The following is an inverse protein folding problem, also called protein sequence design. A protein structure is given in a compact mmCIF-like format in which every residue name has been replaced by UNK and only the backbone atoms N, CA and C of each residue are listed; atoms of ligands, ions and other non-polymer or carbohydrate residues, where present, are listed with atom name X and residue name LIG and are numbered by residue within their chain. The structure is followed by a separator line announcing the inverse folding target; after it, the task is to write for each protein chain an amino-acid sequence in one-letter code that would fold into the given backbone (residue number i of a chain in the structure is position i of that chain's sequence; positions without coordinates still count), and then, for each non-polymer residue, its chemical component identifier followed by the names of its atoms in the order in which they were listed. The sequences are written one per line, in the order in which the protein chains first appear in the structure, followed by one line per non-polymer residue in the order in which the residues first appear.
data_IF_365408795366
#
_entry.id   IF_365408795366
#
_cell.length_a   1.000
_cell.length_b   1.000
_cell.length_c   1.000
_cell.angle_alpha   90.00
_cell.angle_beta   90.00
_cell.angle_gamma   90.00
#
_symmetry.space_group_name_H-M   'P 1'
#
loop_
_entity.id
_entity.type
_entity.pdbx_description
1 polymer ?
#
# COMPACT_ATOMS: atom_id res chain seq x y z
N UNK A 1 4.41 -26.88 -4.78
CA UNK A 1 5.18 -27.92 -4.03
C UNK A 1 5.05 -26.95 -2.50
N UNK A 2 3.88 -27.90 -1.61
CA UNK A 2 3.54 -27.46 -0.59
C UNK A 2 4.33 -27.95 0.82
N UNK A 3 5.50 -26.67 1.04
CA UNK A 3 6.28 -26.91 1.92
C UNK A 3 5.28 -27.14 3.34
N UNK A 4 4.96 -28.46 4.22
CA UNK A 4 4.53 -28.51 5.88
C UNK A 4 5.36 -27.25 6.34
N UNK A 5 4.91 -26.43 6.69
CA UNK A 5 5.12 -25.85 8.58
C UNK A 5 4.42 -26.40 9.41
N UNK A 6 5.12 -26.47 10.39
CA UNK A 6 4.66 -27.75 11.28
C UNK A 6 3.64 -27.28 12.26
N UNK A 7 2.62 -28.04 13.04
CA UNK A 7 1.48 -27.68 13.50
C UNK A 7 1.67 -26.90 15.25
N UNK A 8 2.65 -26.58 15.47
CA UNK A 8 2.66 -25.66 16.98
C UNK A 8 2.56 -24.31 16.92
N UNK A 9 3.00 -23.58 15.11
CA UNK A 9 3.12 -22.61 14.75
C UNK A 9 1.62 -22.08 15.15
N UNK A 10 0.69 -23.13 14.13
CA UNK A 10 -0.40 -22.99 13.65
C UNK A 10 -1.56 -22.46 14.92
N UNK A 11 -1.07 -23.10 16.48
CA UNK A 11 -2.02 -22.99 17.67
C UNK A 11 -1.57 -21.27 18.02
N UNK A 12 -0.16 -20.98 18.16
CA UNK A 12 0.20 -19.31 18.39
C UNK A 12 -0.55 -18.43 17.64
N UNK A 13 -0.54 -18.68 16.12
CA UNK A 13 -1.75 -17.55 15.23
C UNK A 13 -3.25 -18.01 15.32
N UNK A 14 -3.53 -18.82 16.28
CA UNK A 14 -5.26 -18.81 16.43
C UNK A 14 -5.58 -18.07 17.81
N UNK A 15 -4.46 -17.76 18.88
CA UNK A 15 -4.90 -16.75 19.65
C UNK A 15 -4.39 -15.31 19.63
N UNK A 16 -3.60 -14.83 18.71
CA UNK A 16 -3.28 -13.66 18.12
C UNK A 16 -4.38 -12.55 17.95
N UNK A 17 -5.31 -12.51 17.17
CA UNK A 17 -6.35 -12.18 16.87
C UNK A 17 -6.82 -11.47 18.15
N UNK A 18 -7.24 -12.53 18.75
CA UNK A 18 -7.80 -12.51 19.51
C UNK A 18 -7.66 -11.46 21.05
N UNK A 19 -6.32 -11.32 21.46
CA UNK A 19 -5.59 -10.62 22.24
C UNK A 19 -5.17 -8.93 21.09
N UNK A 20 -4.77 -9.13 19.92
CA UNK A 20 -4.60 -7.82 19.06
C UNK A 20 -6.09 -6.98 19.29
N UNK A 21 -7.12 -7.55 18.75
CA UNK A 21 -8.39 -6.85 17.98
C UNK A 21 -8.30 -5.93 19.40
N UNK A 22 -8.60 -6.56 20.73
CA UNK A 22 -9.28 -6.13 21.56
C UNK A 22 -8.15 -4.97 22.37
N UNK A 23 -6.61 -5.18 22.20
CA UNK A 23 -5.59 -4.25 22.57
C UNK A 23 -5.71 -3.24 21.63
N UNK A 24 -6.39 -3.17 20.32
CA UNK A 24 -5.99 -1.51 19.18
C UNK A 24 -7.14 -1.24 19.59
N UNK A 25 -8.46 -1.63 20.23
CA UNK A 25 -9.45 -0.85 20.89
C UNK A 25 -9.09 0.13 21.97
N UNK A 26 -8.52 -0.36 22.74
CA UNK A 26 -8.10 0.32 23.77
C UNK A 26 -7.05 1.22 23.79
N UNK A 27 -5.98 1.26 22.86
CA UNK A 27 -5.15 1.85 21.85
C UNK A 27 -5.81 3.14 21.65
N UNK A 28 -7.09 2.79 20.79
CA UNK A 28 -7.95 3.86 19.98
C UNK A 28 -8.01 5.18 20.63
N UNK A 29 -8.13 5.23 22.32
CA UNK A 29 -8.09 6.49 23.09
C UNK A 29 -6.79 6.91 23.45
N UNK A 30 -6.08 6.64 22.87
CA UNK A 30 -4.98 7.37 23.58
C UNK A 30 -4.71 8.63 22.72
N UNK A 31 -3.67 9.64 23.22
CA UNK A 31 -3.93 10.90 22.52
C UNK A 31 -2.58 10.15 21.34
N UNK A 32 -2.34 11.02 20.09
CA UNK A 32 -1.58 10.73 18.91
C UNK A 32 -0.54 10.64 19.09
N UNK A 33 -0.03 11.12 20.17
CA UNK A 33 1.84 11.74 20.33
C UNK A 33 2.23 10.92 21.06
N UNK A 34 1.28 9.67 22.14
CA UNK A 34 1.55 8.94 22.72
C UNK A 34 1.99 7.54 21.68
N UNK A 35 0.61 7.50 21.04
CA UNK A 35 0.63 6.00 20.40
C UNK A 35 1.38 6.29 19.43
N UNK A 36 1.98 7.84 18.40
CA UNK A 36 3.02 7.31 17.83
C UNK A 36 4.36 7.84 18.27
N UNK A 37 4.65 8.01 19.41
CA UNK A 37 5.62 8.07 20.68
C UNK A 37 6.10 6.63 20.35
N UNK A 38 5.03 5.36 20.86
CA UNK A 38 5.23 3.89 21.12
C UNK A 38 5.43 3.13 19.95
N UNK A 39 4.85 3.70 18.61
CA UNK A 39 5.28 2.94 17.48
C UNK A 39 6.71 4.08 16.72
N UNK A 40 7.20 5.15 17.20
CA UNK A 40 8.83 5.49 16.78
C UNK A 40 9.41 4.42 17.67
N UNK A 41 9.38 3.92 19.10
CA UNK A 41 10.14 3.43 19.81
C UNK A 41 10.56 2.01 18.93
N UNK A 42 9.02 1.71 19.41
CA UNK A 42 9.10 -0.06 18.69
C UNK A 42 9.90 0.10 17.12
N UNK A 43 9.71 0.87 16.22
CA UNK A 43 10.28 1.20 14.84
C UNK A 43 11.56 0.90 15.39
N UNK A 44 12.20 1.65 15.90
CA UNK A 44 13.56 2.01 16.31
C UNK A 44 14.35 0.39 17.25
N UNK A 45 13.10 -0.63 17.44
CA UNK A 45 13.78 -1.98 18.19
C UNK A 45 13.52 -2.55 17.33
N UNK A 46 12.71 -2.80 16.71
CA UNK A 46 12.45 -2.85 14.89
C UNK A 46 13.72 -3.19 14.05
N UNK A 47 13.78 -1.70 13.65
CA UNK A 47 15.13 -1.57 12.97
C UNK A 47 16.30 -2.07 13.05
N UNK A 48 16.63 -2.84 14.56
CA UNK A 48 18.02 -3.67 15.16
C UNK A 48 17.71 -4.79 14.93
N UNK A 49 16.75 -5.45 15.68
CA UNK A 49 16.15 -7.02 15.65
C UNK A 49 15.72 -7.47 14.75
N UNK A 50 14.96 -7.14 13.78
CA UNK A 50 14.63 -7.32 12.30
C UNK A 50 15.55 -7.66 11.16
N UNK A 51 16.95 -7.87 11.56
CA UNK A 51 17.65 -7.96 10.19
C UNK A 51 17.41 -8.20 9.02
N UNK A 52 16.56 -9.20 8.60
CA UNK A 52 16.54 -9.57 7.50
C UNK A 52 15.80 -8.47 6.40
N UNK A 53 14.45 -8.03 7.40
CA UNK A 53 14.23 -6.78 6.68
C UNK A 53 14.47 -5.45 6.55
N UNK A 54 15.54 -5.84 7.67
CA UNK A 54 16.64 -4.37 7.53
C UNK A 54 17.70 -4.35 6.12
N UNK A 55 18.06 -5.71 6.02
CA UNK A 55 18.82 -6.00 5.27
C UNK A 55 18.15 -5.45 3.45
N UNK A 56 17.08 -5.69 3.55
CA UNK A 56 15.72 -5.54 2.03
C UNK A 56 15.78 -4.36 1.69
N UNK A 57 15.00 -3.37 2.62
CA UNK A 57 15.13 -1.96 2.83
C UNK A 57 16.53 -1.32 2.55
N UNK A 58 17.49 -1.49 3.32
CA UNK A 58 18.93 -0.79 2.39
C UNK A 58 19.30 -1.46 1.22
N UNK A 59 19.31 -2.61 0.79
CA UNK A 59 19.78 -2.96 -0.34
C UNK A 59 18.41 -1.92 -1.64
N UNK A 60 17.57 -2.37 -1.76
CA UNK A 60 16.33 -1.35 -2.35
C UNK A 60 16.94 -0.01 -2.37
N UNK A 61 17.04 1.02 -1.13
CA UNK A 61 17.85 1.87 -1.11
C UNK A 61 19.19 2.19 -1.37
N UNK A 62 19.73 1.26 -1.98
CA UNK A 62 21.29 1.70 -2.62
C UNK A 62 21.06 0.86 -3.61
N UNK A 63 19.83 0.31 -4.32
CA UNK A 63 19.86 0.32 -5.82
C UNK A 63 18.92 1.68 -6.12
N UNK A 64 17.96 2.40 -5.87
CA UNK A 64 17.27 3.47 -5.91
C UNK A 64 18.03 4.29 -6.02
N UNK A 65 18.71 4.76 -5.26
CA UNK A 65 19.35 6.07 -4.44
C UNK A 65 21.21 5.56 -5.01
N UNK A 66 21.82 5.54 -5.79
CA UNK A 66 23.02 5.10 -5.70
C UNK A 66 23.80 6.16 -5.33
N UNK A 67 23.33 7.43 -5.29
CA UNK A 67 23.84 8.45 -5.09
C UNK A 67 23.89 9.35 -3.95
N UNK A 68 23.12 8.77 -2.67
CA UNK A 68 22.78 8.87 -1.56
C UNK A 68 23.94 8.24 -0.91
N UNK A 69 24.35 8.62 0.30
CA UNK A 69 25.15 8.10 1.10
C UNK A 69 24.86 7.25 2.02
N UNK A 70 25.50 6.08 2.47
CA UNK A 70 24.79 5.17 3.50
C UNK A 70 24.32 5.70 4.62
N UNK A 71 24.49 6.70 5.13
CA UNK A 71 23.93 7.29 6.17
C UNK A 71 22.53 7.61 5.91
N UNK A 72 22.68 8.54 4.99
CA UNK A 72 21.16 8.87 4.18
C UNK A 72 19.91 7.88 3.84
N UNK A 73 20.90 6.27 3.22
CA UNK A 73 20.50 5.44 2.93
C UNK A 73 19.91 4.55 4.50
N UNK A 74 20.83 4.89 5.30
CA UNK A 74 19.88 4.57 6.88
C UNK A 74 19.11 5.38 7.34
N UNK A 75 19.30 5.85 7.08
CA UNK A 75 18.30 7.28 8.02
C UNK A 75 16.92 6.87 7.49
N UNK A 76 16.46 6.79 5.35
CA UNK A 76 15.24 6.44 5.00
C UNK A 76 14.93 4.62 5.85
N UNK A 77 15.48 3.74 5.82
CA UNK A 77 15.65 2.62 6.01
C UNK A 77 15.12 2.38 7.72
N UNK A 78 15.37 3.50 8.38
CA UNK A 78 15.00 3.80 9.91
C UNK A 78 13.54 4.06 9.91
N UNK A 79 13.26 5.51 9.31
CA UNK A 79 11.97 5.97 8.57
C UNK A 79 10.61 4.70 8.26
N UNK A 80 11.32 4.34 7.50
CA UNK A 80 10.13 2.96 7.08
C UNK A 80 10.00 2.52 8.40
N UNK A 81 10.80 1.56 9.38
CA UNK A 81 10.54 0.81 10.52
C UNK A 81 9.42 1.69 11.43
N UNK A 82 9.74 2.59 11.61
CA UNK A 82 9.32 4.02 12.29
C UNK A 82 7.43 4.13 11.52
N UNK A 83 7.34 4.21 10.61
CA UNK A 83 6.03 4.55 9.67
C UNK A 83 5.39 3.30 9.49
N UNK A 84 5.88 2.36 9.14
CA UNK A 84 5.37 0.56 9.19
C UNK A 84 4.51 1.02 10.88
N UNK A 85 5.68 0.78 12.23
CA UNK A 85 5.07 0.54 13.63
C UNK A 85 3.43 1.37 13.24
N UNK A 86 4.31 3.06 13.63
CA UNK A 86 3.23 4.20 13.51
C UNK A 86 2.23 4.09 12.42
N UNK A 87 2.09 3.13 11.38
CA UNK A 87 0.75 3.28 10.91
C UNK A 87 0.25 2.23 10.94
N UNK A 88 0.63 0.82 12.09
CA UNK A 88 0.14 -0.34 12.46
C UNK A 88 -0.04 0.35 13.63
N UNK A 89 0.00 1.02 14.41
CA UNK A 89 -1.04 1.26 15.66
C UNK A 89 -1.92 2.07 15.50
N UNK A 90 -1.52 3.35 14.85
CA UNK A 90 -3.03 3.27 14.25
C UNK A 90 -3.83 3.49 13.30
N UNK A 91 -4.02 2.10 13.10
CA UNK A 91 -5.36 1.31 12.85
C UNK A 91 -6.07 1.24 13.83
N UNK A 92 -5.66 1.54 15.41
CA UNK A 92 -6.66 1.65 16.80
C UNK A 92 -7.67 2.89 16.22
N UNK A 93 -7.00 3.70 16.29
CA UNK A 93 -8.05 4.88 16.25
C UNK A 93 -8.63 5.28 14.41
N UNK A 94 -7.75 4.89 13.71
CA UNK A 94 -8.55 4.58 11.80
C UNK A 94 -9.52 3.34 12.09
N UNK A 95 -9.86 2.80 12.20
CA UNK A 95 -10.86 1.77 12.65
C UNK A 95 -11.38 1.75 13.82
N UNK A 96 -11.29 1.93 15.07
CA UNK A 96 -12.32 2.42 16.33
C UNK A 96 -12.48 3.70 16.44
N UNK A 97 -11.87 4.67 16.56
CA UNK A 97 -12.17 6.10 17.40
C UNK A 97 -13.59 6.68 16.14
N UNK A 98 -14.39 7.59 16.90
CA UNK A 98 -15.32 8.62 16.43
C UNK A 98 -14.64 8.88 14.99
N UNK A 99 -15.89 9.22 13.54
CA UNK A 99 -15.63 9.59 12.63
C UNK A 99 -15.22 10.68 12.35
N UNK A 100 -15.52 11.50 13.51
CA UNK A 100 -14.68 12.94 13.59
C UNK A 100 -13.48 13.26 13.77
N UNK A 101 -13.04 12.32 14.22
CA UNK A 101 -11.15 12.19 14.77
C UNK A 101 -10.84 11.50 13.63
N UNK A 102 -10.99 10.84 12.64
CA UNK A 102 -10.77 10.36 11.57
C UNK A 102 -10.47 11.23 10.40
N UNK A 103 -11.53 12.62 10.27
CA UNK A 103 -11.70 13.70 9.35
C UNK A 103 -10.75 14.72 9.84
N UNK A 104 -10.80 14.84 11.31
CA UNK A 104 -9.33 15.91 11.49
C UNK A 104 -8.06 15.03 11.69
N UNK A 105 -7.70 13.97 11.42
CA UNK A 105 -6.61 13.65 11.24
C UNK A 105 -5.87 12.81 10.32
N UNK A 106 -6.67 12.67 9.28
CA UNK A 106 -6.79 12.28 7.49
C UNK A 106 -7.54 13.53 6.97
N UNK A 107 -6.52 13.98 6.14
CA UNK A 107 -6.51 15.34 5.00
C UNK A 107 -6.41 14.81 3.76
N UNK A 108 -7.65 14.63 2.75
CA UNK A 108 -8.04 14.50 1.57
C UNK A 108 -7.33 15.93 0.83
N UNK A 109 -6.65 15.81 -0.40
CA UNK A 109 -6.35 17.31 -1.01
C UNK A 109 -5.87 16.63 -2.54
N UNK A 110 -5.90 17.87 -3.28
CA UNK A 110 -5.52 17.60 -4.17
C UNK A 110 -6.44 17.95 -5.50
N UNK A 111 -6.63 17.08 -6.52
CA UNK A 111 -7.37 16.93 -7.32
C UNK A 111 -9.04 16.66 -7.20
N UNK A 112 -9.38 17.16 -6.09
CA UNK A 112 -10.67 16.36 -5.49
C UNK A 112 -11.81 15.91 -6.98
N UNK A 113 -12.11 17.23 -7.11
CA UNK A 113 -13.51 16.70 -8.57
C UNK A 113 -12.80 15.63 -9.51
N UNK A 114 -11.75 15.01 -9.35
CA UNK A 114 -11.69 14.10 -9.97
C UNK A 114 -12.32 12.69 -9.75
N UNK A 115 -12.78 12.80 -8.68
CA UNK A 115 -13.36 12.02 -7.64
C UNK A 115 -15.25 11.88 -7.90
N UNK A 116 -15.63 13.48 -8.34
CA UNK A 116 -16.39 13.57 -8.80
C UNK A 116 -17.42 12.55 -10.38
N UNK A 117 -18.79 12.65 -9.97
CA UNK A 117 -19.37 12.58 -11.58
C UNK A 117 -19.62 10.64 -11.30
N UNK A 118 -19.40 10.10 -12.62
CA UNK A 118 -19.68 8.85 -12.80
C UNK A 118 -18.86 8.15 -13.65
N UNK A 119 -17.52 8.60 -14.08
CA UNK A 119 -16.44 8.40 -15.04
C UNK A 119 -16.09 7.65 -14.09
N UNK A 120 -15.79 6.05 -14.60
CA UNK A 120 -14.67 5.46 -14.13
C UNK A 120 -13.41 5.60 -13.58
N UNK A 121 -12.72 5.30 -12.42
CA UNK A 121 -11.73 5.49 -12.05
C UNK A 121 -10.98 4.64 -11.42
N UNK A 122 -9.58 4.16 -11.61
CA UNK A 122 -8.68 3.60 -10.66
C UNK A 122 -7.45 4.60 -9.83
N UNK A 123 -7.95 4.39 -8.61
CA UNK A 123 -6.73 4.70 -7.83
C UNK A 123 -5.58 4.40 -8.04
N UNK A 124 -4.22 4.81 -8.37
CA UNK A 124 -3.15 3.73 -8.02
C UNK A 124 -2.94 4.84 -6.78
N UNK A 125 -2.71 3.41 -5.89
CA UNK A 125 -2.53 3.95 -4.37
C UNK A 125 -1.17 2.75 -4.17
N UNK A 126 -0.10 3.65 -4.46
CA UNK A 126 1.49 2.96 -3.84
C UNK A 126 1.17 2.46 -2.45
N UNK A 127 2.34 1.21 -2.67
CA UNK A 127 2.59 0.97 -1.15
C UNK A 127 3.35 2.05 0.10
N UNK A 128 2.95 2.71 0.44
CA UNK A 128 2.97 3.69 1.37
C UNK A 128 2.18 3.23 2.38
N UNK A 129 3.20 3.50 3.52
CA UNK A 129 2.68 3.05 4.93
C UNK A 129 1.55 3.88 5.62
N UNK A 130 1.12 4.95 4.76
CA UNK A 130 -0.40 5.50 5.04
C UNK A 130 -1.51 4.98 4.20
N UNK A 131 -1.23 3.63 3.06
CA UNK A 131 -2.28 3.31 2.14
C UNK A 131 -3.33 3.56 2.61
N UNK A 132 -4.26 2.67 3.89
CA UNK A 132 -5.25 2.62 4.61
C UNK A 132 -5.77 3.74 5.02
N UNK A 133 -5.09 4.87 5.55
CA UNK A 133 -5.66 6.13 6.06
C UNK A 133 -5.97 6.61 4.58
N UNK A 134 -5.15 6.43 3.53
CA UNK A 134 -5.91 7.17 2.11
C UNK A 134 -7.10 6.04 1.80
N UNK A 135 -7.19 5.10 1.70
CA UNK A 135 -8.36 4.16 1.65
C UNK A 135 -9.39 5.00 2.94
N UNK A 136 -9.40 5.07 3.56
CA UNK A 136 -10.55 5.55 4.05
C UNK A 136 -10.95 6.88 4.18
N UNK A 137 -9.46 7.96 3.49
CA UNK A 137 -10.45 9.56 3.30
C UNK A 137 -11.07 9.08 2.44
N UNK A 138 -10.64 8.79 1.05
CA UNK A 138 -11.20 8.43 0.05
C UNK A 138 -12.68 7.86 -0.01
N UNK A 139 -13.12 7.13 0.73
CA UNK A 139 -14.42 6.58 0.98
C UNK A 139 -15.10 7.18 1.96
N UNK A 140 -14.49 8.24 2.83
CA UNK A 140 -15.01 9.39 3.06
C UNK A 140 -15.61 10.43 2.27
N UNK A 141 -15.02 10.59 1.17
CA UNK A 141 -14.96 11.88 0.54
C UNK A 141 -15.85 11.03 -1.07
N UNK A 142 -16.63 9.79 -1.27
CA UNK A 142 -17.22 9.50 -1.89
C UNK A 142 -18.36 8.42 -1.56
N UNK A 143 -19.71 8.64 -2.56
CA UNK A 143 -20.36 7.43 -2.34
C UNK A 143 -20.33 6.54 -3.50
N UNK A 144 -19.80 6.47 -4.42
CA UNK A 144 -19.12 6.13 -5.37
C UNK A 144 -18.96 4.22 -4.82
N UNK A 145 -18.96 2.89 -5.22
CA UNK A 145 -18.97 1.98 -5.04
C UNK A 145 -17.41 1.45 -4.93
N UNK A 146 -16.73 1.27 -4.11
CA UNK A 146 -15.32 0.85 -4.15
C UNK A 146 -14.53 0.00 -3.91
N UNK A 147 -14.19 -0.93 -4.91
CA UNK A 147 -13.29 -1.99 -4.76
C UNK A 147 -11.78 -2.07 -4.86
N UNK A 148 -11.72 -2.85 -3.66
CA UNK A 148 -10.47 -2.98 -3.35
C UNK A 148 -9.69 -4.32 -3.50
N UNK A 149 -8.49 -4.71 -3.98
CA UNK A 149 -8.20 -6.55 -3.97
C UNK A 149 -7.61 -6.55 -2.64
N UNK A 150 -7.84 -7.46 -1.95
CA UNK A 150 -7.42 -8.09 -0.82
C UNK A 150 -7.04 -9.42 -0.75
N UNK A 151 -5.90 -10.14 0.22
CA UNK A 151 -5.79 -11.19 0.45
C UNK A 151 -6.29 -11.63 2.08
N UNK A 152 -7.25 -12.55 1.97
CA UNK A 152 -7.71 -13.74 3.18
C UNK A 152 -5.98 -13.78 3.88
N UNK A 153 -6.24 -12.77 5.57
CA UNK A 153 -5.67 -13.53 6.53
C UNK A 153 -5.44 -14.56 7.24
N UNK A 154 -4.50 -15.18 7.69
CA UNK A 154 -4.42 -16.53 8.06
C UNK A 154 -4.94 -16.66 9.13
N UNK A 155 -5.11 -15.47 9.94
CA UNK A 155 -5.99 -15.75 11.64
C UNK A 155 -7.41 -14.60 11.04
N UNK A 156 -8.59 -15.57 11.62
CA UNK A 156 -9.97 -15.15 10.81
C UNK A 156 -10.42 -13.37 11.57
N UNK A 157 -9.49 -13.57 13.12
CA UNK A 157 -10.35 -12.39 13.75
C UNK A 157 -9.43 -10.94 13.21
N UNK A 158 -7.54 -11.38 12.37
CA UNK A 158 -7.35 -10.76 11.91
C UNK A 158 -8.45 -9.99 10.81
N UNK A 159 -8.32 -11.59 9.94
CA UNK A 159 -9.02 -11.09 8.73
C UNK A 159 -10.20 -9.91 8.80
N UNK A 160 -11.24 -10.45 9.63
CA UNK A 160 -12.42 -9.96 9.86
C UNK A 160 -11.99 -8.44 10.17
N UNK A 161 -10.93 -8.30 11.25
CA UNK A 161 -10.53 -6.67 11.45
C UNK A 161 -10.37 -6.03 10.51
N UNK A 162 -9.46 -6.32 9.82
CA UNK A 162 -9.09 -5.71 8.34
C UNK A 162 -10.02 -5.67 7.55
N UNK A 163 -11.00 -6.10 7.16
CA UNK A 163 -12.15 -6.28 6.60
C UNK A 163 -13.17 -5.21 7.14
N UNK A 164 -13.53 -5.27 8.38
CA UNK A 164 -14.18 -4.29 8.83
C UNK A 164 -13.50 -2.68 9.14
N UNK A 165 -12.57 -2.71 9.28
CA UNK A 165 -11.73 -1.31 9.36
C UNK A 165 -11.56 -0.54 7.87
N UNK A 166 -11.37 -1.57 6.78
CA UNK A 166 -11.47 -0.97 5.34
C UNK A 166 -12.46 -0.99 4.86
N UNK A 167 -13.69 -1.74 5.37
CA UNK A 167 -15.47 -0.98 4.82
C UNK A 167 -16.23 -0.44 5.62
N UNK A 168 -15.51 -0.02 7.00
CA UNK A 168 -15.67 0.76 7.97
C UNK A 168 -16.91 2.33 7.25
N UNK A 169 -16.23 3.45 6.10
CA UNK A 169 -16.61 4.60 5.62
C UNK A 169 -17.02 3.94 4.12
N UNK A 170 -18.05 4.09 4.07
CA UNK A 170 -18.44 4.16 2.19
C UNK A 170 -18.64 3.24 1.75
N UNK A 171 -19.33 2.70 0.71
CA UNK A 171 -19.61 1.54 -0.38
C UNK A 171 -18.50 0.75 -0.62
N UNK A 172 -17.71 -0.17 0.05
CA UNK A 172 -16.29 -0.43 -0.27
C UNK A 172 -16.29 -2.70 0.00
N UNK A 173 -15.97 -3.15 -1.28
CA UNK A 173 -16.15 -4.16 -1.58
C UNK A 173 -14.81 -5.10 -2.13
N UNK A 174 -14.51 -5.53 -0.59
CA UNK A 174 -12.97 -6.18 -1.00
C UNK A 174 -13.24 -8.13 -1.64
N UNK A 175 -12.68 -8.09 -2.50
CA UNK A 175 -12.45 -9.08 -3.72
C UNK A 175 -10.87 -9.64 -2.98
N UNK A 176 -11.16 -11.04 -3.31
CA UNK A 176 -9.97 -11.81 -3.13
C UNK A 176 -9.67 -11.86 -4.87
N UNK A 177 -8.21 -12.07 -4.98
CA UNK A 177 -7.18 -12.29 -6.32
C UNK A 177 -8.21 -13.72 -6.81
N UNK A 178 -8.63 -14.48 -6.22
CA UNK A 178 -9.06 -15.55 -6.61
C UNK A 178 -10.99 -15.68 -7.01
N UNK A 179 -11.22 -14.64 -6.29
CA UNK A 179 -12.90 -13.98 -7.17
C UNK A 179 -12.19 -14.01 -8.81
N UNK A 180 -11.42 -13.49 -9.52
CA UNK A 180 -10.83 -13.21 -10.56
C UNK A 180 -11.14 -11.60 -11.02
N UNK A 181 -10.97 -11.18 -12.61
CA UNK A 181 -11.06 -9.89 -13.09
C UNK A 181 -12.75 -9.25 -12.85
N UNK A 182 -13.67 -10.35 -13.38
CA UNK A 182 -14.62 -10.31 -13.89
C UNK A 182 -15.85 -9.02 -12.98
N UNK A 183 -15.76 -9.39 -11.26
CA UNK A 183 -16.28 -8.39 -11.08
C UNK A 183 -15.89 -6.97 -10.32
N UNK A 184 -14.21 -7.05 -10.90
CA UNK A 184 -13.43 -5.34 -10.26
C UNK A 184 -13.82 -4.90 -12.10
N UNK A 185 -14.28 -5.66 -13.27
CA UNK A 185 -14.04 -4.86 -14.67
C UNK A 185 -16.00 -4.42 -14.21
N UNK A 186 -16.67 -5.18 -13.75
CA UNK A 186 -17.91 -4.83 -13.57
C UNK A 186 -18.48 -3.55 -12.73
N UNK A 187 -17.52 -3.76 -11.37
CA UNK A 187 -17.95 -2.07 -10.97
C UNK A 187 -17.55 -0.77 -11.22
N UNK A 188 -16.14 -1.17 -12.01
CA UNK A 188 -15.71 -0.07 -13.10
C UNK A 188 -16.47 0.43 -13.60
N UNK A 189 -17.41 -0.72 -14.77
CA UNK A 189 -17.99 -0.07 -15.54
C UNK A 189 -19.21 0.66 -15.63
N UNK A 190 -19.91 0.31 -14.10
CA UNK A 190 -20.79 0.95 -14.05
C UNK A 190 -20.32 2.46 -12.82
N UNK A 191 -19.33 2.79 -13.23
CA UNK A 191 -18.89 4.02 -12.37
C UNK A 191 -17.93 3.94 -11.41
N UNK A 192 -17.80 2.80 -11.03
CA UNK A 192 -17.36 2.68 -9.84
C UNK A 192 -15.37 2.77 -9.75
N UNK A 193 -15.25 3.14 -8.65
CA UNK A 193 -13.78 2.88 -8.25
C UNK A 193 -12.72 1.74 -7.83
N UNK A 194 -11.76 1.68 -8.50
CA UNK A 194 -10.94 0.60 -7.84
C UNK A 194 -9.73 1.17 -7.32
N UNK A 195 -9.45 0.73 -6.28
CA UNK A 195 -8.22 1.07 -5.32
C UNK A 195 -7.09 -0.21 -5.57
N UNK A 196 -6.21 0.11 -6.46
CA UNK A 196 -4.83 -0.44 -7.33
C UNK A 196 -3.53 -0.32 -6.29
N UNK A 197 -2.91 -1.39 -6.02
CA UNK A 197 -1.54 -1.17 -5.39
C UNK A 197 -1.00 -2.28 -6.57
N UNK A 198 -0.25 -1.59 -7.62
CA UNK A 198 0.52 -2.40 -8.62
C UNK A 198 1.95 -2.48 -8.44
N UNK A 199 2.63 -2.16 -7.65
CA UNK A 199 4.22 -1.54 -7.21
C UNK A 199 4.96 -2.94 -6.78
N UNK A 200 4.44 -3.96 -6.35
CA UNK A 200 4.91 -5.17 -5.82
C UNK A 200 5.34 -5.92 -6.73
N UNK A 201 6.22 -6.92 -6.85
CA UNK A 201 7.13 -8.17 -7.53
C UNK A 201 6.24 -9.29 -7.42
N UNK A 202 5.38 -9.74 -8.41
CA UNK A 202 4.79 -11.06 -8.21
C UNK A 202 5.01 -12.20 -9.10
N UNK A 203 6.41 -12.20 -9.03
CA UNK A 203 7.15 -13.29 -10.17
C UNK A 203 7.02 -12.75 -11.39
N UNK A 204 7.92 -13.94 -12.57
CA UNK A 204 8.11 -13.44 -13.92
C UNK A 204 7.01 -13.83 -14.60
N UNK A 205 6.29 -14.43 -13.91
CA UNK A 205 5.05 -15.24 -15.01
C UNK A 205 3.84 -14.01 -15.16
N UNK A 206 3.70 -12.87 -16.04
CA UNK A 206 2.99 -11.92 -16.43
C UNK A 206 3.41 -10.85 -15.69
N UNK A 207 4.99 -10.51 -15.53
CA UNK A 207 5.25 -9.48 -15.35
C UNK A 207 6.08 -9.14 -16.64
N UNK A 208 6.75 -7.55 -17.01
CA UNK A 208 6.76 -6.76 -17.45
C UNK A 208 8.50 -6.57 -16.76
N UNK A 209 9.69 -6.16 -17.41
CA UNK A 209 11.29 -6.31 -17.20
C UNK A 209 11.06 -4.39 -17.29
N UNK A 210 10.88 -3.59 -16.77
CA UNK A 210 10.25 -2.12 -17.31
C UNK A 210 11.56 -1.54 -15.87
N UNK A 211 12.12 -0.71 -16.37
CA UNK A 211 13.05 0.12 -15.62
C UNK A 211 12.15 1.04 -14.45
N UNK A 212 12.68 0.78 -12.99
CA UNK A 212 12.55 1.40 -11.49
C UNK A 212 13.68 2.15 -11.32
N UNK A 213 14.03 2.95 -10.82
CA UNK A 213 15.13 3.90 -10.56
C UNK A 213 16.68 3.22 -11.69
N UNK A 214 16.04 3.01 -12.83
CA UNK A 214 17.40 2.72 -13.87
C UNK A 214 17.14 0.61 -13.25
N UNK A 215 17.03 0.51 -12.41
CA UNK A 215 16.92 -1.30 -12.32
C UNK A 215 15.72 -1.47 -13.13
N UNK A 216 15.95 -2.59 -13.55
CA UNK A 216 15.14 -3.38 -14.29
C UNK A 216 14.29 -4.60 -13.49
N UNK A 217 12.65 -4.09 -12.65
CA UNK A 217 12.17 -4.82 -12.02
C UNK A 217 10.77 -5.38 -12.59
N UNK A 218 10.71 -6.52 -11.97
CA UNK A 218 9.64 -7.55 -12.42
C UNK A 218 8.05 -6.65 -11.91
N UNK A 219 7.34 -6.31 -12.74
CA UNK A 219 6.11 -5.25 -13.11
C UNK A 219 4.99 -6.18 -13.73
N UNK A 220 3.74 -6.24 -13.02
CA UNK A 220 2.84 -6.68 -13.51
C UNK A 220 1.83 -5.63 -14.12
N UNK A 221 1.26 -5.42 -15.70
CA UNK A 221 0.45 -4.74 -16.28
C UNK A 221 -0.62 -4.36 -15.86
N UNK A 222 -1.21 -4.36 -14.77
CA UNK A 222 -2.28 -4.57 -13.88
C UNK A 222 -3.09 -3.24 -14.39
N UNK A 223 -2.40 -2.15 -13.80
CA UNK A 223 -2.94 -0.68 -13.95
C UNK A 223 -3.46 -0.59 -15.14
N UNK A 224 -2.64 -0.43 -16.31
CA UNK A 224 -3.28 -0.57 -17.81
C UNK A 224 -4.11 -1.47 -18.32
N UNK A 225 -4.21 -2.48 -17.96
CA UNK A 225 -5.01 -3.87 -18.15
C UNK A 225 -6.63 -3.48 -17.71
N UNK A 226 -6.85 -3.11 -16.36
CA UNK A 226 -7.47 -2.32 -15.54
C UNK A 226 -7.94 -1.42 -15.83
N UNK A 227 -7.23 -0.67 -16.34
CA UNK A 227 -7.97 0.76 -16.85
C UNK A 227 -8.44 0.33 -18.34
N UNK A 228 -8.01 -0.12 -19.11
CA UNK A 228 -9.00 -0.70 -20.67
C UNK A 228 -9.82 -1.22 -20.31
N UNK A 229 -9.86 -2.35 -19.53
CA UNK A 229 -10.88 -2.87 -19.84
C UNK A 229 -12.03 -2.05 -18.58
N UNK A 230 -12.09 -1.70 -17.80
CA UNK A 230 -12.99 -0.69 -17.31
C UNK A 230 -12.95 0.73 -18.04
N UNK A 231 -12.89 1.13 -18.95
CA UNK A 231 -12.40 2.32 -19.36
C UNK A 231 -12.63 3.13 -18.51
N UNK A 232 -11.72 2.99 -17.39
CA UNK A 232 -11.28 3.91 -16.50
C UNK A 232 -10.12 4.78 -16.68
N UNK A 233 -10.47 6.48 -16.22
CA UNK A 233 -9.19 7.48 -15.98
C UNK A 233 -8.31 6.54 -14.62
N UNK A 234 -6.84 7.18 -15.10
CA UNK A 234 -6.48 6.81 -13.46
C UNK A 234 -5.73 8.08 -13.24
N UNK A 235 -5.91 8.34 -11.76
CA UNK A 235 -5.38 8.59 -10.30
C UNK A 235 -4.54 8.46 -9.48
N UNK A 236 -3.77 8.79 -9.06
CA UNK A 236 -2.62 8.86 -7.99
C UNK A 236 -3.41 8.94 -6.74
N UNK A 237 -3.48 7.77 -5.70
CA UNK A 237 -3.69 8.36 -4.20
C UNK A 237 -2.02 8.35 -3.40
N UNK A 238 -1.87 9.62 -3.15
CA UNK A 238 -0.66 9.12 -2.34
C UNK A 238 -0.39 9.37 -1.10
N UNK A 239 -0.57 8.84 0.08
CA UNK A 239 -0.63 8.70 1.45
C UNK A 239 0.39 9.09 2.52
N UNK A 240 0.50 9.88 2.90
CA UNK A 240 2.15 10.58 3.61
C UNK A 240 1.36 10.29 5.37
N UNK A 241 2.04 9.99 6.20
CA UNK A 241 2.39 10.31 7.46
C UNK A 241 2.41 11.63 7.78
N UNK A 242 2.22 12.32 8.52
CA UNK A 242 2.21 14.01 9.62
C UNK A 242 2.36 13.38 10.77
N UNK A 243 2.87 14.57 11.19
CA UNK A 243 3.17 15.12 12.96
C UNK A 243 1.66 14.92 13.62
N UNK A 244 0.35 15.30 12.67
CA UNK A 244 -0.58 15.40 13.49
C UNK A 244 -2.19 14.05 12.71
N UNK A 245 -1.29 13.05 11.95
CA UNK A 245 -1.92 12.28 11.20
C UNK A 245 -1.72 11.61 10.00
N UNK A 246 -2.64 12.41 8.68
CA UNK A 246 -2.06 11.55 7.14
C UNK A 246 -2.37 13.01 6.54
N UNK A 247 -2.05 12.93 5.16
CA UNK A 247 -2.34 13.58 4.04
C UNK A 247 -2.14 12.57 3.17
N UNK A 248 -3.34 12.47 2.58
CA UNK A 248 -3.66 11.96 1.44
C UNK A 248 -4.02 12.54 -0.01
N UNK A 249 -3.05 12.43 -1.12
CA UNK A 249 -3.11 13.66 -2.05
C UNK A 249 -3.69 12.88 -3.53
N UNK A 250 -4.95 13.55 -3.94
CA UNK A 250 -5.27 13.03 -5.14
C UNK A 250 -4.85 13.47 -6.56
N UNK A 251 -3.95 13.15 -6.91
CA UNK A 251 -3.32 13.99 -8.68
C UNK A 251 -4.56 13.67 -9.71
N UNK A 252 -4.38 15.00 -10.17
CA UNK A 252 -4.82 14.89 -11.65
C UNK A 252 -5.33 13.68 -12.62
N UNK A 253 -6.01 13.10 -13.33
CA UNK A 253 -5.59 12.15 -14.67
C UNK A 253 -4.85 12.28 -15.40
N UNK A 254 -4.56 11.15 -15.33
CA UNK A 254 -2.86 10.64 -16.12
C UNK A 254 -3.39 10.94 -17.85
N UNK A 255 -2.88 12.32 -17.87
CA UNK A 255 -3.56 12.31 -19.44
C UNK A 255 -2.90 11.31 -20.34
N UNK A 256 -3.62 11.38 -21.40
CA UNK A 256 -4.05 9.80 -22.48
C UNK A 256 -3.10 8.31 -22.06
N UNK A 257 -3.38 7.93 -20.42
CA UNK A 257 -3.50 6.64 -19.72
C UNK A 257 -4.77 6.38 -19.64
N UNK A 258 -4.85 4.34 -20.47
CA UNK A 258 -3.61 3.98 -20.92
C UNK A 258 -3.60 4.31 -22.38
N UNK A 259 -2.21 4.17 -22.85
CA UNK A 259 -2.04 4.39 -24.17
C UNK A 259 -1.90 3.05 -25.73
N UNK A 260 -2.39 2.00 -24.69
CA UNK A 260 -2.53 0.30 -25.50
C UNK A 260 -1.10 -0.12 -25.69
N UNK A 261 -0.58 0.62 -25.46
CA UNK A 261 1.08 -0.22 -25.39
C UNK A 261 1.77 -0.41 -23.69
N UNK A 262 1.46 -1.85 -22.96
CA UNK A 262 1.24 -2.03 -21.68
C UNK A 262 2.58 -2.23 -21.19
N UNK A 263 4.06 -2.19 -22.21
CA UNK A 263 5.52 -1.91 -21.69
C UNK A 263 5.49 -0.45 -21.70
N UNK A 264 5.21 0.43 -22.49
CA UNK A 264 4.65 1.80 -22.14
C UNK A 264 4.31 2.45 -21.01
N UNK A 265 3.39 2.15 -20.89
CA UNK A 265 2.27 2.22 -19.43
C UNK A 265 2.89 1.57 -18.16
N UNK A 266 3.11 0.46 -18.66
CA UNK A 266 4.13 0.01 -17.13
C UNK A 266 5.46 1.05 -16.55
N UNK A 267 5.93 0.93 -18.01
CA UNK A 267 7.41 2.38 -17.12
C UNK A 267 6.64 3.63 -16.91
N UNK A 268 5.83 3.98 -17.63
CA UNK A 268 5.30 5.22 -16.98
C UNK A 268 4.51 5.23 -15.39
N UNK A 269 4.13 4.44 -15.38
CA UNK A 269 3.57 3.98 -13.62
C UNK A 269 4.89 3.53 -12.75
N UNK A 270 5.85 2.93 -13.41
CA UNK A 270 7.14 3.43 -12.54
C UNK A 270 7.92 4.64 -12.51
N UNK A 271 7.83 4.97 -13.57
CA UNK A 271 8.16 6.58 -13.40
C UNK A 271 7.38 8.03 -12.47
N UNK A 272 5.98 7.50 -12.45
CA UNK A 272 5.43 8.23 -11.68
C UNK A 272 5.66 7.80 -10.53
N UNK A 273 5.44 6.58 -9.93
CA UNK A 273 5.66 5.85 -8.76
C UNK A 273 7.46 6.24 -8.15
N UNK A 274 8.22 6.34 -8.84
CA UNK A 274 9.28 7.38 -8.44
C UNK A 274 9.18 8.70 -8.32
N UNK A 275 8.66 9.40 -8.83
CA UNK A 275 8.46 10.90 -8.93
C UNK A 275 7.65 10.97 -6.91
N UNK A 276 6.52 10.06 -6.64
CA UNK A 276 5.89 9.93 -5.76
C UNK A 276 6.52 9.76 -4.34
N UNK A 277 7.50 8.83 -4.28
CA UNK A 277 8.57 8.31 -3.51
C UNK A 277 9.69 9.06 -3.43
N UNK A 278 10.04 10.00 -4.12
CA UNK A 278 11.21 10.54 -3.93
C UNK A 278 11.10 12.07 -3.12
N UNK A 279 9.41 12.22 -3.00
CA UNK A 279 8.95 13.26 -1.49
C UNK A 279 8.93 13.25 -0.91
N UNK A 280 9.16 11.78 0.07
CA UNK A 280 9.23 11.14 1.21
C UNK A 280 10.02 9.19 1.37
N UNK A 281 11.09 9.61 0.64
CA UNK A 281 11.95 7.91 0.76
C UNK A 281 11.26 7.16 1.89
N UNK A 282 11.35 7.65 2.63
CA UNK A 282 11.69 7.00 4.09
C UNK A 282 10.05 6.31 4.23
N UNK A 283 9.02 6.68 3.92
CA UNK A 283 7.81 6.02 4.24
C UNK A 283 7.05 5.38 2.85
N UNK A 284 7.71 4.75 2.00
CA UNK A 284 7.88 3.63 0.95
C UNK A 284 8.17 2.55 1.59
N UNK A 285 7.27 1.25 1.48
CA UNK A 285 7.41 -0.12 1.82
C UNK A 285 8.86 -0.74 0.90
N UNK A 286 10.10 -0.38 1.91
CA UNK A 286 10.83 -0.94 1.07
C UNK A 286 11.36 -2.09 1.39
N UNK A 287 10.84 -2.91 2.47
CA UNK A 287 10.99 -4.20 3.36
C UNK A 287 10.37 -5.15 2.47
N UNK A 288 9.85 -4.84 1.13
CA UNK A 288 9.52 -5.85 0.27
C UNK A 288 10.98 -5.84 -0.71
N UNK A 289 10.85 -7.40 -1.06
CA UNK A 289 12.00 -7.91 -2.34
C UNK A 289 11.65 -7.14 -3.63
N UNK A 290 11.52 -5.69 -3.73
CA UNK A 290 10.98 -5.32 -5.30
C UNK A 290 11.64 -6.03 -6.54
N UNK A 291 13.16 -6.10 -6.21
CA UNK A 291 14.07 -6.68 -7.26
C UNK A 291 14.34 -8.14 -6.94
N UNK A 292 13.06 -9.36 -6.78
CA UNK A 292 13.74 -10.65 -6.10
C UNK A 292 13.27 -11.47 -7.28
N UNK A 293 12.78 -11.16 -8.53
CA UNK A 293 12.89 -11.61 -9.61
C UNK A 293 13.62 -10.87 -10.59
N UNK A 294 14.57 -11.30 -11.20
CA UNK A 294 15.49 -10.47 -12.40
C UNK A 294 15.23 -11.29 -13.62
N UNK A 295 15.40 -10.36 -14.83
CA UNK A 295 15.62 -10.82 -16.26
C UNK A 295 16.34 -12.17 -16.63
N UNK A 296 16.07 -13.38 -17.23
CA UNK A 296 17.22 -14.02 -17.76
C UNK A 296 18.57 -13.82 -17.32
N UNK A 297 19.58 -14.78 -17.03
CA UNK A 297 20.70 -14.40 -16.53
C UNK A 297 21.64 -13.45 -15.66
N UNK A 298 20.49 -12.40 -15.25
CA UNK A 298 20.99 -11.77 -14.21
C UNK A 298 21.30 -12.35 -12.49
N UNK A 299 22.14 -11.73 -11.68
CA UNK A 299 22.43 -12.40 -10.44
C UNK A 299 21.32 -12.08 -9.26
N UNK A 300 21.25 -12.92 -8.66
CA UNK A 300 20.18 -12.01 -7.29
C UNK A 300 20.46 -10.94 -6.69
N UNK A 301 20.12 -10.19 -6.29
CA UNK A 301 20.26 -8.69 -5.34
C UNK A 301 20.32 -8.92 -4.01
N UNK A 302 19.55 -10.27 -3.59
CA UNK A 302 19.24 -10.18 -2.18
C UNK A 302 20.16 -11.57 -1.93
N UNK A 303 20.62 -10.86 -1.12
CA UNK A 303 21.75 -11.85 0.39
C UNK A 303 20.27 -12.19 1.22
#
# INVERSE_FOLDING_TARGET
MTGHVGGRMKVLLRFGGRLVVPLMRVLAHLPLPVLRGLGWLIGRILFVLAAPRRRVALRNLALCYPDACGRQRRQWARETFVAFCQSWLDRSWLWFAPREVVLRRVRLQGALEELEGSQPAIIFAPHFYGMDAGGSALALHTSRAFTSIFSTQPDPAIDAWFRAGRQRFGDVRMLNRSDGVKPIVSSLRQGGLLYLLPDMDFGRNDSLFVPFYGVRAATVPSLSRFARLGRAKVLALVTRLTPTGYCAEITPAWPGYPTGDAEADTTLMNAKLQSYIDIAPGQYYWVHKRFKTRPEGEPPVYS
#
